data_IF_891827312167
#
_entry.id   IF_891827312167
#
_cell.length_a   1.000
_cell.length_b   1.000
_cell.length_c   1.000
_cell.angle_alpha   90.00
_cell.angle_beta   90.00
_cell.angle_gamma   90.00
#
_symmetry.space_group_name_H-M   'P 1'
#
loop_
_entity.id
_entity.type
_entity.pdbx_description
1 polymer ?
#
# COMPACT_ATOMS: atom_id res chain seq x y z
N UNK A 1 18.50 -10.95 6.36
CA UNK A 1 17.75 -11.88 6.96
C UNK A 1 16.66 -11.59 7.95
N UNK A 2 14.96 -10.76 8.27
CA UNK A 2 14.82 -10.19 8.71
C UNK A 2 14.28 -11.52 9.94
N UNK A 3 13.57 -12.08 9.40
CA UNK A 3 13.42 -13.78 10.33
C UNK A 3 13.44 -14.39 9.44
N UNK A 4 13.12 -15.73 10.01
CA UNK A 4 12.54 -17.12 9.01
C UNK A 4 11.28 -16.85 8.47
N UNK A 5 10.63 -16.01 8.91
CA UNK A 5 9.26 -15.59 8.06
C UNK A 5 9.20 -14.78 6.61
N UNK A 6 9.91 -13.96 6.50
CA UNK A 6 9.84 -13.14 5.67
C UNK A 6 10.66 -14.12 4.61
N UNK A 7 11.83 -14.77 4.94
CA UNK A 7 12.64 -14.68 3.75
C UNK A 7 12.34 -16.71 3.48
N UNK A 8 11.17 -17.00 3.58
CA UNK A 8 10.49 -18.40 3.39
C UNK A 8 11.06 -19.53 4.13
N UNK A 9 12.19 -19.16 5.12
CA UNK A 9 12.86 -20.23 5.70
C UNK A 9 11.98 -20.89 6.24
N UNK A 10 10.89 -20.87 7.29
CA UNK A 10 10.11 -21.37 7.81
C UNK A 10 9.10 -22.16 7.09
N UNK A 11 8.67 -21.79 5.93
CA UNK A 11 7.73 -22.45 4.79
C UNK A 11 8.65 -23.94 4.07
N UNK A 12 9.80 -23.46 3.79
CA UNK A 12 10.39 -24.18 3.23
C UNK A 12 11.32 -25.54 4.29
N UNK A 13 11.03 -25.28 5.89
CA UNK A 13 11.44 -25.99 6.30
C UNK A 13 10.34 -26.35 6.69
N UNK A 14 8.93 -26.49 6.71
CA UNK A 14 7.66 -27.43 7.23
C UNK A 14 7.70 -28.22 5.55
N UNK A 15 7.94 -27.50 4.55
CA UNK A 15 8.01 -28.60 3.08
C UNK A 15 9.02 -29.73 3.16
N UNK A 16 10.36 -29.21 3.81
CA UNK A 16 11.21 -29.94 3.61
C UNK A 16 10.69 -31.36 4.49
N UNK A 17 10.28 -30.91 6.01
CA UNK A 17 9.72 -32.03 6.92
C UNK A 17 8.87 -32.83 6.23
N UNK A 18 7.69 -32.46 5.48
CA UNK A 18 6.65 -33.32 5.09
C UNK A 18 7.41 -34.07 3.78
N UNK A 19 8.01 -33.83 3.19
CA UNK A 19 9.13 -34.69 2.00
C UNK A 19 9.86 -35.67 2.65
N UNK A 20 10.29 -35.09 3.64
CA UNK A 20 11.46 -36.13 4.86
C UNK A 20 10.76 -37.13 5.42
N UNK A 21 10.19 -36.55 6.04
CA UNK A 21 9.51 -37.12 7.58
C UNK A 21 10.18 -36.82 8.55
N UNK A 22 10.99 -35.68 8.45
CA UNK A 22 11.51 -35.02 9.16
C UNK A 22 10.61 -33.86 10.30
N UNK A 23 11.02 -34.35 11.67
CA UNK A 23 10.09 -32.99 12.57
C UNK A 23 11.03 -31.68 12.14
N UNK A 24 10.09 -30.62 12.06
CA UNK A 24 10.60 -29.28 11.63
C UNK A 24 10.89 -28.42 13.57
N UNK A 25 12.05 -28.02 13.36
CA UNK A 25 12.27 -26.95 14.31
C UNK A 25 12.58 -25.44 13.96
N UNK A 26 11.23 -25.05 14.05
CA UNK A 26 11.13 -23.50 13.94
C UNK A 26 11.60 -22.52 15.42
N UNK A 27 13.01 -22.03 15.58
CA UNK A 27 13.07 -21.62 16.75
C UNK A 27 13.45 -20.02 16.68
N UNK A 28 12.56 -18.79 15.84
CA UNK A 28 12.47 -17.72 16.11
C UNK A 28 11.90 -17.35 17.12
N UNK A 29 12.57 -16.64 18.06
CA UNK A 29 12.49 -15.62 18.97
C UNK A 29 11.01 -15.34 19.53
N UNK A 30 10.23 -14.81 18.53
CA UNK A 30 9.13 -14.42 18.35
C UNK A 30 8.19 -15.40 18.64
N UNK A 31 8.67 -16.92 17.72
CA UNK A 31 7.16 -18.17 17.62
C UNK A 31 7.70 -18.84 18.65
N UNK A 32 8.68 -18.76 19.73
CA UNK A 32 8.75 -19.86 20.82
C UNK A 32 8.62 -19.06 21.80
N UNK A 33 8.61 -17.82 21.95
CA UNK A 33 7.85 -16.96 23.05
C UNK A 33 6.34 -16.49 22.71
N UNK A 34 5.85 -17.04 21.35
CA UNK A 34 3.87 -16.78 21.12
C UNK A 34 4.15 -15.08 21.24
N UNK A 35 4.69 -14.28 20.69
CA UNK A 35 4.76 -13.00 21.06
C UNK A 35 4.57 -11.99 19.46
N UNK A 36 3.92 -11.01 19.10
CA UNK A 36 3.72 -10.12 18.20
C UNK A 36 4.88 -10.04 17.25
N UNK A 37 4.47 -11.04 15.76
CA UNK A 37 5.82 -10.66 15.20
C UNK A 37 5.27 -9.55 14.14
N UNK A 38 5.91 -8.46 13.96
CA UNK A 38 5.67 -7.35 12.84
C UNK A 38 5.58 -7.93 11.93
N UNK A 39 6.66 -8.53 11.70
CA UNK A 39 7.03 -8.75 9.89
C UNK A 39 5.85 -10.01 9.50
N UNK A 40 5.54 -11.02 10.00
CA UNK A 40 4.25 -11.68 10.47
C UNK A 40 2.89 -11.11 9.60
N UNK A 41 2.81 -10.10 10.52
CA UNK A 41 1.89 -9.21 10.70
C UNK A 41 1.55 -8.19 9.39
N UNK A 42 3.07 -7.36 9.02
CA UNK A 42 2.82 -7.12 7.70
C UNK A 42 3.35 -7.64 6.68
N UNK A 43 3.69 -9.29 6.21
CA UNK A 43 3.21 -10.14 5.54
C UNK A 43 1.74 -10.50 5.01
N UNK A 44 1.04 -10.16 5.82
CA UNK A 44 -0.58 -11.10 6.34
C UNK A 44 -1.59 -10.11 5.49
N UNK A 45 -1.02 -8.59 6.45
CA UNK A 45 -1.36 -7.58 6.01
C UNK A 45 -1.31 -6.86 4.19
N UNK A 46 -0.36 -7.18 3.91
CA UNK A 46 0.15 -6.80 2.85
C UNK A 46 1.01 -5.41 2.96
N UNK A 47 1.43 -5.05 4.42
CA UNK A 47 2.10 -4.13 4.77
C UNK A 47 3.28 -3.90 4.45
N UNK A 48 4.28 -2.39 3.89
CA UNK A 48 5.49 -2.30 3.26
C UNK A 48 6.14 -1.81 5.19
N UNK A 49 7.02 -2.36 5.50
CA UNK A 49 7.79 -1.54 6.81
C UNK A 49 8.52 -0.89 5.79
N UNK A 50 8.64 0.69 6.69
CA UNK A 50 9.38 1.41 6.24
C UNK A 50 10.56 1.43 7.07
N UNK A 51 10.35 1.43 8.33
CA UNK A 51 11.77 1.80 8.94
C UNK A 51 12.42 0.25 9.91
N UNK A 52 13.07 -0.70 9.23
CA UNK A 52 13.38 -1.84 8.98
C UNK A 52 14.25 -2.26 10.73
N UNK A 53 14.57 -1.41 11.02
CA UNK A 53 15.57 -1.06 12.80
C UNK A 53 14.63 -0.74 13.50
N UNK A 54 13.90 0.03 13.36
CA UNK A 54 12.56 -0.10 14.50
C UNK A 54 11.86 -1.03 14.41
N UNK A 55 11.35 -1.92 13.28
CA UNK A 55 11.05 -3.29 13.43
C UNK A 55 11.75 -4.25 13.75
N UNK A 56 13.07 -3.98 14.28
CA UNK A 56 13.56 -5.32 15.12
C UNK A 56 13.77 -5.22 16.36
N UNK A 57 13.99 -3.64 16.20
CA UNK A 57 13.54 -3.06 18.12
C UNK A 57 12.09 -3.82 18.70
N UNK A 58 11.44 -2.93 18.35
CA UNK A 58 9.91 -3.35 18.75
C UNK A 58 9.92 -5.28 18.95
N UNK A 59 10.30 -5.70 17.84
CA UNK A 59 10.32 -7.19 18.29
C UNK A 59 11.12 -7.77 19.62
N UNK A 60 12.38 -6.88 19.49
CA UNK A 60 13.24 -7.10 20.87
C UNK A 60 12.82 -6.97 21.96
N UNK A 61 11.94 -5.59 21.86
CA UNK A 61 11.06 -5.33 23.12
C UNK A 61 9.72 -5.69 23.76
N UNK A 62 9.12 -6.52 22.49
CA UNK A 62 8.34 -7.39 22.60
C UNK A 62 8.94 -8.56 23.49
N UNK A 63 9.74 -9.25 22.81
CA UNK A 63 10.28 -10.74 23.06
C UNK A 63 10.74 -10.28 24.87
N UNK A 64 11.06 -9.35 25.30
CA UNK A 64 11.84 -8.64 26.65
C UNK A 64 10.53 -8.31 27.45
N UNK A 65 9.40 -8.88 26.91
CA UNK A 65 7.86 -8.59 27.64
C UNK A 65 8.02 -7.43 27.90
N UNK A 66 8.22 -6.33 27.23
CA UNK A 66 7.97 -4.51 27.37
C UNK A 66 6.72 -4.27 26.28
N UNK A 67 5.97 -3.08 26.66
CA UNK A 67 4.98 -2.91 25.54
C UNK A 67 5.58 -2.16 24.83
N UNK A 68 4.99 -2.12 23.18
CA UNK A 68 5.27 -1.25 22.46
C UNK A 68 3.74 -0.43 21.83
N UNK A 69 3.81 0.96 21.56
CA UNK A 69 2.46 1.53 20.90
C UNK A 69 1.98 1.27 19.87
N UNK A 70 0.78 1.46 19.61
CA UNK A 70 -0.55 0.96 18.45
C UNK A 70 -1.39 1.76 17.80
N UNK A 71 -1.09 2.36 16.81
CA UNK A 71 -1.91 3.00 16.14
C UNK A 71 -2.44 2.95 14.54
N UNK A 72 -3.55 3.07 14.42
CA UNK A 72 -3.92 2.98 12.53
C UNK A 72 -4.99 3.34 12.56
N UNK A 73 -5.05 4.04 11.30
CA UNK A 73 -5.58 4.88 10.41
C UNK A 73 -6.82 4.10 9.59
N UNK A 74 -6.80 3.22 10.35
CA UNK A 74 -7.66 1.78 9.64
C UNK A 74 -8.17 1.31 10.52
N UNK A 75 -9.66 0.18 10.08
CA UNK A 75 -10.57 -0.55 10.74
C UNK A 75 -9.32 -1.83 11.27
N UNK A 76 -10.02 -2.17 12.53
CA UNK A 76 -8.74 -3.16 12.88
C UNK A 76 -9.57 -4.30 12.90
N UNK A 77 -9.46 -5.57 12.48
CA UNK A 77 -10.38 -7.27 13.04
C UNK A 77 -9.40 -7.83 14.01
N UNK A 78 -9.73 -8.98 14.07
CA UNK A 78 -9.35 -9.96 15.40
C UNK A 78 -9.20 -9.52 16.90
N UNK A 79 -7.79 -10.07 17.50
CA UNK A 79 -7.86 -9.40 18.66
C UNK A 79 -6.68 -8.94 19.10
N UNK A 80 -6.12 -7.67 19.15
CA UNK A 80 -4.92 -7.05 19.12
C UNK A 80 -3.96 -7.61 20.64
N UNK A 81 -2.96 -8.16 20.62
CA UNK A 81 -2.18 -8.69 21.65
C UNK A 81 -2.80 -7.25 22.61
N UNK A 82 -1.91 -7.95 24.13
CA UNK A 82 -1.79 -7.17 24.92
C UNK A 82 -1.28 -5.68 24.99
N UNK A 83 0.51 -6.90 24.92
CA UNK A 83 1.48 -5.56 24.56
C UNK A 83 1.57 -4.69 23.87
N UNK A 84 0.58 -4.64 22.61
CA UNK A 84 0.59 -3.60 22.09
C UNK A 84 -0.57 -2.37 22.69
N UNK A 85 -0.19 -1.59 23.07
CA UNK A 85 -1.04 -0.16 23.75
C UNK A 85 -1.33 0.40 22.98
N UNK A 86 -2.65 1.23 23.18
CA UNK A 86 -2.94 2.29 22.47
C UNK A 86 -2.06 3.77 22.59
N UNK A 87 -2.54 4.61 21.58
CA UNK A 87 -2.00 5.76 21.37
C UNK A 87 -1.78 6.43 22.83
N UNK A 88 -3.39 6.71 22.95
CA UNK A 88 -4.02 7.54 24.33
C UNK A 88 -3.96 6.84 25.66
N UNK A 89 -2.84 5.53 25.55
CA UNK A 89 -2.12 4.89 26.97
C UNK A 89 -1.07 5.50 27.00
N UNK A 90 -0.22 5.23 28.27
CA UNK A 90 1.00 5.67 28.73
C UNK A 90 2.00 6.14 26.94
N UNK A 91 2.35 7.05 27.07
CA UNK A 91 3.02 7.40 25.65
C UNK A 91 4.47 6.41 25.53
N UNK A 92 3.97 5.68 24.99
CA UNK A 92 5.98 4.71 24.57
C UNK A 92 6.31 5.69 23.93
N UNK A 93 7.98 5.93 24.13
CA UNK A 93 8.81 5.83 23.49
C UNK A 93 8.89 5.63 21.90
N UNK A 94 8.59 4.35 21.58
CA UNK A 94 8.35 3.65 20.14
C UNK A 94 6.84 3.07 20.11
N UNK A 95 6.52 3.44 18.88
CA UNK A 95 5.24 2.65 18.48
C UNK A 95 4.59 2.62 17.05
N UNK A 96 4.02 1.48 16.58
CA UNK A 96 4.09 1.14 15.48
C UNK A 96 2.57 2.10 15.01
N UNK A 97 2.62 2.44 13.53
CA UNK A 97 1.54 3.13 12.80
C UNK A 97 1.40 2.34 11.46
N UNK A 98 -0.15 2.35 11.47
CA UNK A 98 -0.74 1.65 10.19
C UNK A 98 -1.41 3.27 9.73
N UNK A 99 -0.73 3.59 8.52
CA UNK A 99 -1.08 4.86 7.66
C UNK A 99 -0.52 4.44 6.35
N UNK A 100 -1.06 5.58 5.48
CA UNK A 100 -0.43 5.67 3.95
C UNK A 100 0.62 6.87 4.22
N UNK A 101 0.92 7.69 5.44
CA UNK A 101 1.89 8.21 5.31
C UNK A 101 2.63 8.38 6.24
N UNK A 102 3.94 8.34 5.83
CA UNK A 102 4.97 8.38 6.81
C UNK A 102 5.03 9.59 7.67
N UNK A 103 4.58 10.70 7.27
CA UNK A 103 5.18 11.68 8.03
C UNK A 103 3.88 11.93 9.47
N UNK A 104 2.65 10.85 9.40
CA UNK A 104 1.85 10.62 10.37
C UNK A 104 2.76 9.82 11.80
N UNK A 105 3.58 10.24 12.55
CA UNK A 105 4.45 9.87 13.17
C UNK A 105 3.79 10.37 15.22
N UNK A 106 2.46 9.77 15.35
CA UNK A 106 2.71 9.92 16.98
C UNK A 106 3.11 9.93 17.48
N UNK A 107 4.32 8.53 17.84
CA UNK A 107 5.50 8.36 18.74
C UNK A 107 6.51 9.36 18.84
N UNK A 108 7.38 9.47 19.50
CA UNK A 108 8.97 9.75 19.15
C UNK A 108 9.89 8.83 18.01
N UNK A 109 9.45 7.51 18.19
CA UNK A 109 10.06 6.59 17.36
C UNK A 109 8.70 5.53 16.77
N UNK A 110 8.40 6.21 15.80
CA UNK A 110 7.13 5.70 14.98
C UNK A 110 7.66 4.64 13.26
N UNK A 111 7.26 2.88 13.81
CA UNK A 111 7.55 2.19 12.86
C UNK A 111 6.11 2.32 12.09
N UNK A 112 6.30 3.15 10.98
CA UNK A 112 5.38 2.80 9.59
C UNK A 112 4.90 2.00 9.43
N UNK A 113 4.07 1.06 8.94
CA UNK A 113 3.08 -0.22 8.65
C UNK A 113 2.28 0.60 7.31
N UNK A 114 2.82 0.60 5.78
CA UNK A 114 2.20 1.04 4.69
C UNK A 114 0.94 0.17 4.41
N UNK A 115 0.01 0.31 4.13
CA UNK A 115 -0.90 -1.09 3.41
C UNK A 115 -0.72 -0.46 1.83
N UNK A 116 -0.55 -1.65 0.61
CA UNK A 116 -0.81 -0.82 -0.25
C UNK A 116 -2.54 -1.10 -0.92
N UNK A 117 -2.85 0.08 -0.75
CA UNK A 117 -4.50 -0.08 -0.65
C UNK A 117 -4.51 1.64 -1.91
N UNK A 118 -3.96 2.13 -2.41
CA UNK A 118 -4.34 3.82 -3.60
C UNK A 118 -4.01 2.80 -4.83
N UNK A 119 -5.04 3.71 -5.57
CA UNK A 119 -5.25 3.05 -6.86
C UNK A 119 -4.75 4.66 -7.48
N UNK A 120 -3.71 4.75 -8.24
CA UNK A 120 -3.46 6.14 -8.92
C UNK A 120 -4.12 5.81 -10.43
N UNK A 121 -5.32 6.73 -11.00
CA UNK A 121 -5.64 6.53 -12.22
C UNK A 121 -4.75 7.89 -12.92
N UNK A 122 -4.26 7.47 -14.09
CA UNK A 122 -3.71 8.35 -15.22
C UNK A 122 -4.22 8.59 -15.88
N UNK A 123 -4.27 9.34 -16.88
CA UNK A 123 -4.82 10.07 -17.98
C UNK A 123 -3.50 10.83 -18.59
N UNK A 124 -2.69 10.93 -20.03
CA UNK A 124 -1.75 11.40 -20.71
C UNK A 124 -2.06 11.72 -21.99
N UNK A 125 -1.25 12.57 -22.75
CA UNK A 125 -1.16 12.67 -24.17
C UNK A 125 -0.05 11.71 -24.12
N UNK A 126 -0.49 10.83 -25.73
CA UNK A 126 0.47 10.07 -26.41
C UNK A 126 2.08 10.50 -26.32
N UNK A 127 3.13 9.60 -25.53
CA UNK A 127 4.03 9.42 -25.99
C UNK A 127 4.41 10.88 -24.61
N UNK A 128 4.08 10.60 -23.62
CA UNK A 128 4.12 11.97 -22.48
C UNK A 128 5.33 11.18 -22.01
N UNK A 129 6.41 11.60 -21.96
CA UNK A 129 7.66 11.31 -20.94
C UNK A 129 7.52 10.81 -19.79
N UNK A 130 8.38 9.88 -19.10
CA UNK A 130 7.96 8.82 -17.78
C UNK A 130 7.91 10.16 -16.45
N UNK A 131 9.20 11.03 -16.61
CA UNK A 131 9.77 11.60 -15.82
C UNK A 131 8.53 12.73 -15.58
N UNK A 132 7.52 13.60 -16.43
CA UNK A 132 6.39 14.22 -16.80
C UNK A 132 5.59 13.59 -15.89
N UNK A 133 5.06 12.34 -16.55
CA UNK A 133 3.84 12.01 -15.83
C UNK A 133 4.07 11.28 -13.91
N UNK A 134 5.25 11.11 -13.50
CA UNK A 134 5.84 10.92 -12.47
C UNK A 134 6.01 11.74 -11.43
N UNK A 135 6.54 12.97 -11.83
CA UNK A 135 6.47 14.16 -10.99
C UNK A 135 4.94 14.69 -10.92
N UNK A 136 4.07 14.62 -11.90
CA UNK A 136 2.52 14.96 -11.54
C UNK A 136 1.79 14.18 -10.54
N UNK A 137 2.47 12.28 -10.64
CA UNK A 137 2.25 11.68 -9.90
C UNK A 137 2.46 11.74 -8.52
N UNK A 138 3.25 12.46 -8.14
CA UNK A 138 3.97 12.46 -6.87
C UNK A 138 3.87 13.53 -6.57
N UNK A 139 3.80 14.70 -7.04
CA UNK A 139 2.98 15.55 -6.57
C UNK A 139 1.08 15.28 -6.34
N UNK A 140 0.46 14.77 -6.63
CA UNK A 140 -1.09 14.55 -6.65
C UNK A 140 -0.97 13.57 -5.19
N UNK A 141 0.02 12.70 -4.71
CA UNK A 141 0.47 11.90 -3.82
C UNK A 141 0.61 12.61 -2.59
N UNK A 142 1.76 13.38 -2.62
CA UNK A 142 2.16 13.90 -1.78
C UNK A 142 0.94 15.60 -1.16
N UNK A 143 0.49 16.04 -2.14
CA UNK A 143 -0.62 17.02 -1.84
C UNK A 143 -2.14 16.29 -1.38
N UNK A 144 -1.75 15.17 -0.91
CA UNK A 144 -3.11 13.78 -0.60
C UNK A 144 -2.59 13.77 1.13
N UNK A 145 -1.22 13.87 1.20
CA UNK A 145 -0.04 13.43 2.45
C UNK A 145 0.10 11.80 2.35
N UNK A 146 0.04 10.97 1.23
CA UNK A 146 0.28 9.67 0.94
C UNK A 146 1.68 9.54 0.52
N UNK A 147 2.44 8.12 0.45
CA UNK A 147 3.34 8.12 0.37
C UNK A 147 3.46 7.45 -0.51
N UNK A 148 4.09 6.86 -1.45
CA UNK A 148 4.21 6.62 -2.65
C UNK A 148 4.34 4.73 -2.51
N UNK A 149 4.36 4.38 -1.35
CA UNK A 149 4.82 3.20 -0.78
C UNK A 149 3.16 2.48 -0.84
N UNK A 150 2.44 3.41 -0.48
CA UNK A 150 0.75 2.62 -0.11
C UNK A 150 -0.03 2.58 -1.36
N UNK A 151 0.77 3.00 -2.90
CA UNK A 151 0.25 2.64 -4.09
C UNK A 151 0.61 0.91 -4.57
N UNK A 152 -0.85 0.25 -5.09
CA UNK A 152 -0.95 -0.28 -5.07
C UNK A 152 -0.46 -0.98 -7.11
N UNK A 153 -1.35 -0.02 -7.25
CA UNK A 153 -1.16 -0.27 -8.92
C UNK A 153 -1.67 1.62 -9.53
N UNK A 154 -1.28 1.35 -11.10
CA UNK A 154 -1.85 2.38 -11.87
C UNK A 154 -2.78 2.01 -12.36
N UNK A 155 -3.92 2.79 -13.13
CA UNK A 155 -4.50 2.46 -13.86
C UNK A 155 -5.37 3.74 -15.04
N UNK A 156 -5.50 3.02 -16.03
CA UNK A 156 -6.09 3.92 -17.17
C UNK A 156 -7.01 3.04 -18.40
N UNK A 157 -7.53 3.96 -19.39
CA UNK A 157 -8.19 3.37 -20.65
C UNK A 157 -7.13 2.29 -21.40
N UNK A 158 -7.68 1.54 -22.21
CA UNK A 158 -6.94 0.50 -22.89
C UNK A 158 -6.33 1.29 -23.83
N UNK A 159 -6.45 2.09 -24.34
CA UNK A 159 -5.63 2.77 -25.53
C UNK A 159 -4.39 3.22 -24.92
N UNK A 160 -4.14 3.32 -23.62
CA UNK A 160 -3.04 3.47 -23.00
C UNK A 160 -2.44 2.36 -22.66
N UNK A 161 -2.77 1.05 -22.89
CA UNK A 161 -2.11 -0.13 -22.66
C UNK A 161 -1.06 0.08 -22.76
N UNK A 162 -0.02 0.30 -24.15
CA UNK A 162 1.48 0.62 -24.21
C UNK A 162 1.73 1.81 -24.39
N UNK A 163 1.59 2.57 -23.66
CA UNK A 163 2.21 3.89 -23.08
C UNK A 163 3.42 3.46 -22.55
N UNK A 164 4.73 4.18 -23.26
CA UNK A 164 5.97 3.74 -22.46
C UNK A 164 6.17 5.06 -21.35
N UNK A 165 5.93 6.13 -21.25
CA UNK A 165 5.96 6.99 -19.60
C UNK A 165 5.25 5.56 -18.78
N UNK A 166 3.90 5.58 -19.13
CA UNK A 166 3.32 4.61 -18.28
C UNK A 166 3.77 3.55 -17.48
N UNK A 167 4.32 2.94 -18.49
CA UNK A 167 4.90 1.24 -18.44
C UNK A 167 6.68 1.58 -17.58
N UNK A 168 6.97 2.58 -18.06
CA UNK A 168 8.57 2.91 -17.16
C UNK A 168 8.16 3.35 -15.45
N UNK A 169 7.34 3.84 -15.25
CA UNK A 169 6.66 4.54 -14.07
C UNK A 169 6.59 3.39 -13.53
N UNK A 170 5.53 2.36 -13.89
CA UNK A 170 5.00 1.53 -12.71
C UNK A 170 6.24 0.41 -12.93
N UNK A 171 7.20 0.14 -13.76
CA UNK A 171 8.02 -0.62 -13.58
C UNK A 171 8.99 -0.35 -12.70
N UNK A 172 9.21 0.99 -12.28
CA UNK A 172 10.42 1.82 -11.60
C UNK A 172 10.01 1.56 -9.88
N UNK A 173 8.22 1.56 -9.86
CA UNK A 173 7.47 1.76 -8.37
C UNK A 173 7.53 0.16 -8.67
N UNK A 174 7.64 -0.74 -9.24
CA UNK A 174 6.90 -2.06 -9.07
C UNK A 174 5.34 -2.01 -8.11
N UNK A 175 4.53 -1.30 -9.20
CA UNK A 175 3.13 -1.24 -9.44
C UNK A 175 2.49 -2.42 -10.40
N UNK A 176 1.12 -2.43 -10.16
CA UNK A 176 0.60 -3.47 -11.18
C UNK A 176 -0.08 -1.49 -11.92
N UNK A 177 -0.30 -2.82 -12.92
CA UNK A 177 -0.45 -1.62 -14.40
C UNK A 177 -1.96 -2.28 -14.65
N UNK A 178 -3.40 -1.64 -14.57
CA UNK A 178 -4.66 -1.90 -15.19
C UNK A 178 -4.85 -1.08 -16.63
N UNK A 179 -5.57 -1.68 -17.08
CA UNK A 179 -6.26 -0.99 -18.45
C UNK A 179 -7.73 -1.44 -18.57
N UNK A 180 -8.60 -0.36 -18.70
CA UNK A 180 -10.29 -1.18 -18.99
C UNK A 180 -10.64 0.01 -20.15
N UNK A 181 -11.32 -1.13 -21.02
CA UNK A 181 -11.95 -0.69 -22.38
C UNK A 181 -13.07 0.74 -21.72
N UNK A 182 -13.37 1.36 -22.90
CA UNK A 182 -14.81 2.73 -22.49
C UNK A 182 -15.68 1.91 -21.96
N UNK A 183 -16.42 1.00 -22.50
CA UNK A 183 -17.21 0.31 -22.17
C UNK A 183 -17.13 0.34 -20.11
N UNK A 184 -15.94 -0.71 -19.97
CA UNK A 184 -16.23 -1.04 -18.67
C UNK A 184 -15.57 0.58 -18.21
N UNK A 185 -15.69 1.34 -18.44
CA UNK A 185 -15.19 2.50 -17.46
C UNK A 185 -16.70 3.37 -17.32
N UNK A 186 -17.70 3.26 -18.14
CA UNK A 186 -19.12 3.79 -17.92
C UNK A 186 -19.43 2.65 -17.00
N UNK A 187 -19.19 1.82 -16.40
CA UNK A 187 -19.79 1.05 -15.26
C UNK A 187 -19.41 1.46 -14.30
N UNK A 188 -18.18 2.76 -14.14
CA UNK A 188 -17.70 2.98 -13.00
C UNK A 188 -18.62 4.14 -12.22
N UNK A 189 -19.05 3.39 -11.05
CA UNK A 189 -20.02 4.56 -9.81
C UNK A 189 -19.65 5.50 -9.56
N UNK A 190 -20.40 6.61 -9.70
CA UNK A 190 -19.73 7.51 -8.65
C UNK A 190 -20.10 9.56 -9.36
N UNK A 191 -19.51 10.58 -8.99
CA UNK A 191 -19.10 11.55 -9.51
C UNK A 191 -18.29 11.96 -10.05
N UNK A 192 -18.05 11.99 -11.41
CA UNK A 192 -16.49 12.26 -11.67
C UNK A 192 -16.61 13.31 -12.81
N UNK A 193 -15.85 13.91 -12.52
CA UNK A 193 -15.50 15.29 -13.34
C UNK A 193 -15.63 15.34 -14.87
N UNK A 194 -16.54 15.84 -15.47
CA UNK A 194 -16.31 15.59 -17.12
C UNK A 194 -15.50 16.42 -18.07
N UNK A 195 -14.42 15.47 -18.97
CA UNK A 195 -13.96 15.96 -19.45
C UNK A 195 -14.80 16.35 -21.28
N UNK A 196 -14.87 17.13 -22.07
CA UNK A 196 -15.06 17.19 -23.31
C UNK A 196 -14.49 16.86 -24.00
N UNK A 197 -13.10 17.45 -23.89
CA UNK A 197 -11.79 16.73 -24.55
C UNK A 197 -11.63 15.40 -24.84
N UNK A 198 -12.07 14.80 -23.69
CA UNK A 198 -11.55 13.14 -23.47
C UNK A 198 -12.45 12.42 -23.83
N UNK A 199 -13.80 12.60 -23.73
CA UNK A 199 -15.00 12.11 -24.39
C UNK A 199 -15.24 12.39 -25.66
N UNK A 200 -14.59 13.50 -26.83
CA UNK A 200 -14.57 13.32 -28.26
C UNK A 200 -13.11 11.73 -28.73
N UNK A 201 -12.37 11.91 -27.87
CA UNK A 201 -11.11 11.32 -27.84
C UNK A 201 -11.81 9.46 -27.93
N UNK A 202 -12.10 9.88 -26.44
CA UNK A 202 -12.06 8.13 -26.10
C UNK A 202 -13.76 7.76 -26.03
N UNK A 203 -14.76 8.33 -26.47
CA UNK A 203 -16.33 8.25 -25.71
C UNK A 203 -16.55 8.59 -24.64
N UNK A 204 -16.01 8.32 -23.34
CA UNK A 204 -15.78 9.16 -22.29
C UNK A 204 -15.41 9.96 -21.55
N UNK A 205 -16.36 10.39 -20.91
CA UNK A 205 -16.12 11.87 -20.60
C UNK A 205 -14.97 12.00 -19.29
N UNK A 206 -14.38 11.02 -18.66
CA UNK A 206 -13.93 10.85 -17.72
C UNK A 206 -12.87 9.56 -17.61
N UNK A 207 -11.22 9.33 -17.99
CA UNK A 207 -10.75 7.71 -17.34
C UNK A 207 -10.15 7.81 -16.40
N UNK A 208 -9.87 8.82 -16.37
CA UNK A 208 -8.41 8.95 -14.99
C UNK A 208 -9.14 8.73 -13.66
N UNK A 209 -10.37 8.98 -13.19
CA UNK A 209 -11.10 9.06 -12.37
C UNK A 209 -11.75 7.51 -12.20
N UNK A 210 -12.66 7.23 -13.11
CA UNK A 210 -13.48 6.20 -13.25
C UNK A 210 -12.27 4.83 -13.28
N UNK A 211 -11.10 5.19 -13.81
CA UNK A 211 -9.86 3.92 -13.64
C UNK A 211 -9.61 3.75 -12.55
N UNK A 212 -9.19 4.93 -11.67
CA UNK A 212 -8.89 4.76 -10.34
C UNK A 212 -10.12 3.98 -9.56
N UNK A 213 -11.29 4.50 -9.68
CA UNK A 213 -12.64 3.55 -9.01
C UNK A 213 -12.52 2.19 -9.09
N UNK A 214 -12.78 1.59 -10.15
CA UNK A 214 -12.80 0.31 -10.92
C UNK A 214 -11.37 -0.36 -10.07
N UNK A 215 -10.22 0.32 -10.72
CA UNK A 215 -9.25 -0.65 -10.04
C UNK A 215 -9.49 -0.86 -8.77
N UNK A 216 -9.59 0.55 -7.42
CA UNK A 216 -8.72 0.80 -6.79
C UNK A 216 -10.31 1.03 -5.38
N UNK A 217 -11.37 1.06 -5.98
CA UNK A 217 -12.72 1.34 -5.00
C UNK A 217 -13.04 2.68 -5.05
N UNK A 218 -13.11 3.48 -3.48
CA UNK A 218 -13.27 4.74 -3.21
C UNK A 218 -12.32 5.65 -4.32
N UNK A 219 -13.24 6.92 -4.86
CA UNK A 219 -12.00 7.88 -4.94
C UNK A 219 -11.98 9.01 -4.06
N UNK A 220 -10.99 9.26 -3.54
CA UNK A 220 -10.11 10.06 -2.57
C UNK A 220 -9.60 11.36 -2.87
N UNK A 221 -9.37 11.54 -4.27
CA UNK A 221 -9.01 12.86 -4.80
C UNK A 221 -9.44 12.42 -6.22
N UNK A 222 -9.75 13.52 -6.68
CA UNK A 222 -10.39 13.97 -8.26
C UNK A 222 -9.08 14.30 -8.64
N UNK A 223 -9.62 14.24 -9.99
CA UNK A 223 -8.22 14.23 -11.14
C UNK A 223 -7.93 16.44 -10.94
N UNK A 224 -6.81 16.24 -10.98
CA UNK A 224 -5.87 17.40 -11.65
C UNK A 224 -5.58 17.14 -12.49
N UNK A 225 -5.30 18.00 -13.23
CA UNK A 225 -4.91 18.24 -14.92
C UNK A 225 -3.41 19.62 -15.01
N UNK A 226 -2.25 18.27 -15.28
CA UNK A 226 -1.66 19.72 -15.35
C UNK A 226 -0.49 19.31 -16.73
N UNK A 227 -0.17 20.00 -17.30
CA UNK A 227 1.06 19.40 -18.44
C UNK A 227 0.68 18.93 -19.45
N UNK A 228 -0.78 18.26 -19.53
CA UNK A 228 -0.85 16.80 -20.68
C UNK A 228 -1.20 15.90 -19.76
N UNK A 229 -0.76 16.11 -18.78
CA UNK A 229 -1.26 14.53 -17.64
C UNK A 229 -2.20 14.93 -16.43
N UNK A 230 -3.18 14.01 -16.30
CA UNK A 230 -4.38 14.32 -15.30
C UNK A 230 -4.14 12.62 -14.30
N UNK A 231 -3.91 13.10 -13.18
CA UNK A 231 -3.99 12.25 -11.75
C UNK A 231 -5.15 12.26 -11.11
N UNK A 232 -5.75 11.08 -10.87
CA UNK A 232 -6.83 10.90 -9.77
C UNK A 232 -6.42 9.43 -8.99
N UNK A 233 -7.02 9.71 -7.25
CA UNK A 233 -6.45 8.98 -6.75
C UNK A 233 -7.58 7.94 -6.13
N UNK A 234 -7.98 6.90 -5.87
CA UNK A 234 -8.38 6.04 -5.24
C UNK A 234 -7.93 5.20 -4.19
N UNK A 235 -9.20 4.75 -2.95
CA UNK A 235 -8.16 3.47 -1.83
C UNK A 235 -9.41 2.55 -1.86
N UNK A 236 -8.43 1.59 -1.83
CA UNK A 236 -9.92 0.39 -1.29
C UNK A 236 -9.96 0.30 0.35
N UNK A 237 -11.05 -0.27 0.14
CA UNK A 237 -11.57 -0.89 1.44
C UNK A 237 -10.92 -1.68 2.13
N UNK A 238 -10.31 -0.95 3.50
CA UNK A 238 -9.04 -1.98 3.46
C UNK A 238 -9.20 -2.28 5.19
N UNK A 239 -8.94 -2.85 6.18
CA UNK A 239 -8.35 -3.18 7.59
C UNK A 239 -7.55 -3.74 8.07
N UNK A 240 -6.77 -3.46 9.22
CA UNK A 240 -5.79 -4.14 9.71
C UNK A 240 -6.56 -5.90 10.61
N UNK A 241 -5.93 -7.18 10.09
CA UNK A 241 -6.22 -8.05 10.46
C UNK A 241 -5.03 -8.84 11.33
N UNK A 242 -5.37 -8.74 13.18
CA UNK A 242 -4.44 -9.53 13.95
C UNK A 242 -4.77 -10.97 13.57
#
# INVERSE_FOLDING_TARGET
LLSGHIGGANELTEEVAVVTGAVPVITTATDVNHKFAVDVFAVKNHCEICEMELAKEAAALLVDGKTVGFCSRFPVEGTKPEELIPEEAAKPSMGICITTSEEDSPYERTLHLIPKVITVGIGCKKNTPAGRIEEKVLAALAAAGISPKAVRQAASIDLKAQEPGILQLVEKYGWQYRTFSAEELETAEGEFTPSPFVKKITGIDNVCERSAVLAGGRLIKKKKAADGVTVALAAADWRAVF
#
